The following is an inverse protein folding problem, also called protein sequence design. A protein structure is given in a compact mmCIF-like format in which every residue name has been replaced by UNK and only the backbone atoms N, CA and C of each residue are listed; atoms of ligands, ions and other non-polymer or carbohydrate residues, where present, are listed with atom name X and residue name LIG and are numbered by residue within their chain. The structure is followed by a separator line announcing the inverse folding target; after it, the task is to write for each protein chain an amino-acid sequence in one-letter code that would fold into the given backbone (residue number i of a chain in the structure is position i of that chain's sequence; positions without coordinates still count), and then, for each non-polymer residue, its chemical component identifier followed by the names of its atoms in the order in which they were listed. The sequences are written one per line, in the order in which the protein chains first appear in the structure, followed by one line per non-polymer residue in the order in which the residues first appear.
data_IF_785951894040
#
_entry.id   IF_785951894040
#
_cell.length_a   1.000
_cell.length_b   1.000
_cell.length_c   1.000
_cell.angle_alpha   90.00
_cell.angle_beta   90.00
_cell.angle_gamma   90.00
#
_symmetry.space_group_name_H-M   'P 1'
#
loop_
_entity.id
_entity.type
_entity.pdbx_description
1 polymer ?
#
# COMPACT_ATOMS: atom_id res chain seq x y z
N UNK A 1 6.56 27.54 -17.07
CA UNK A 1 7.33 26.71 -17.42
C UNK A 1 8.48 27.37 -17.07
N UNK A 2 8.77 27.88 -16.12
CA UNK A 2 9.90 28.83 -15.98
C UNK A 2 10.20 28.13 -14.60
N UNK A 3 9.90 27.55 -13.85
CA UNK A 3 10.64 27.03 -12.49
C UNK A 3 11.17 25.66 -12.89
N UNK A 4 10.59 24.57 -13.57
CA UNK A 4 11.56 23.60 -13.91
C UNK A 4 13.27 23.52 -14.49
N UNK A 5 13.32 24.95 -15.20
CA UNK A 5 14.32 25.39 -15.78
C UNK A 5 15.56 26.27 -14.60
N UNK A 6 14.81 26.45 -13.49
CA UNK A 6 15.41 27.09 -12.79
C UNK A 6 16.06 26.03 -11.89
N UNK A 7 15.37 25.40 -11.75
CA UNK A 7 15.56 24.32 -10.83
C UNK A 7 16.84 23.01 -10.99
N UNK A 8 16.54 22.88 -12.57
CA UNK A 8 17.24 22.36 -13.39
C UNK A 8 18.66 22.51 -13.19
N UNK A 9 18.98 24.17 -13.20
CA UNK A 9 20.13 25.26 -13.59
C UNK A 9 20.83 24.82 -11.55
N UNK A 10 20.05 24.91 -10.98
CA UNK A 10 20.33 25.00 -9.19
C UNK A 10 20.82 23.39 -8.60
N UNK A 11 20.66 22.31 -9.21
CA UNK A 11 20.68 21.16 -9.12
C UNK A 11 22.04 20.81 -9.59
N UNK A 12 22.36 21.28 -10.93
CA UNK A 12 23.26 21.05 -12.14
C UNK A 12 24.76 22.26 -11.03
N UNK A 13 23.88 23.02 -10.37
CA UNK A 13 25.44 24.13 -9.80
C UNK A 13 25.54 23.38 -8.14
N UNK A 14 24.33 22.14 -7.66
CA UNK A 14 24.54 21.43 -6.26
C UNK A 14 24.95 19.96 -6.80
N UNK A 15 25.64 19.91 -8.21
CA UNK A 15 26.46 18.49 -8.34
C UNK A 15 25.45 17.42 -8.22
N UNK A 16 24.10 17.69 -8.64
CA UNK A 16 22.82 16.69 -9.12
C UNK A 16 22.21 16.09 -10.19
N UNK A 17 22.10 15.15 -10.25
CA UNK A 17 21.62 14.70 -11.73
C UNK A 17 20.89 15.86 -12.49
N UNK A 18 20.32 16.25 -13.30
CA UNK A 18 19.59 17.20 -13.99
C UNK A 18 17.49 16.07 -13.73
N UNK A 19 17.75 14.67 -14.20
CA UNK A 19 16.55 14.10 -13.98
C UNK A 19 15.87 14.19 -13.20
N UNK A 20 16.18 14.32 -11.84
CA UNK A 20 15.67 14.62 -10.07
C UNK A 20 14.73 15.85 -10.32
N UNK A 21 14.95 16.89 -11.36
CA UNK A 21 14.51 18.24 -11.07
C UNK A 21 13.26 17.98 -11.27
N UNK A 22 11.91 17.11 -11.79
CA UNK A 22 10.91 16.96 -11.67
C UNK A 22 10.34 16.21 -10.26
N UNK A 23 11.27 15.68 -9.84
CA UNK A 23 11.11 15.11 -8.28
C UNK A 23 11.25 16.09 -7.18
N UNK A 24 12.27 16.74 -7.26
CA UNK A 24 12.18 18.16 -6.40
C UNK A 24 11.19 18.96 -6.73
N UNK A 25 10.82 19.18 -7.56
CA UNK A 25 9.87 20.13 -7.66
C UNK A 25 8.76 19.15 -7.53
N UNK A 26 8.00 18.31 -7.15
CA UNK A 26 7.01 17.84 -6.66
C UNK A 26 6.92 17.57 -5.61
N UNK A 27 8.53 17.01 -5.09
CA UNK A 27 8.34 16.42 -3.43
C UNK A 27 8.33 18.08 -2.88
N UNK A 28 9.24 19.34 -3.05
CA UNK A 28 9.16 20.45 -2.14
C UNK A 28 7.52 21.65 -2.65
N UNK A 29 6.98 21.30 -3.79
CA UNK A 29 5.85 22.09 -4.07
C UNK A 29 6.30 23.78 -4.59
N UNK A 30 7.69 23.04 -5.38
CA UNK A 30 8.61 24.97 -5.53
C UNK A 30 7.31 25.36 -6.93
N UNK A 31 6.59 27.18 -6.01
CA UNK A 31 5.42 27.51 -6.95
C UNK A 31 6.65 28.55 -7.21
N UNK A 32 7.36 28.96 -6.31
CA UNK A 32 8.69 30.06 -6.32
C UNK A 32 9.55 29.88 -6.04
N UNK A 33 10.66 30.89 -6.68
CA UNK A 33 12.18 30.44 -6.51
C UNK A 33 12.94 30.87 -5.61
N UNK A 34 12.18 31.24 -4.42
CA UNK A 34 12.26 31.74 -2.91
C UNK A 34 12.69 30.30 -2.49
N UNK A 35 13.97 30.52 -1.85
CA UNK A 35 14.76 29.33 -1.32
C UNK A 35 15.22 28.04 -1.70
N UNK A 36 15.19 28.08 -3.01
CA UNK A 36 15.88 27.06 -4.03
C UNK A 36 17.21 26.35 -3.77
N UNK A 37 17.99 26.78 -3.14
CA UNK A 37 19.18 26.63 -2.76
C UNK A 37 18.87 25.56 -1.46
N UNK A 38 18.21 25.91 0.10
CA UNK A 38 17.81 25.55 0.80
C UNK A 38 17.24 23.93 0.47
N UNK A 39 15.93 24.18 -0.49
CA UNK A 39 15.34 22.73 -1.06
C UNK A 39 16.01 21.50 -1.72
N UNK A 40 17.20 22.45 -2.71
CA UNK A 40 17.89 21.49 -3.19
C UNK A 40 19.40 20.66 -1.83
N UNK A 41 19.60 21.66 -1.20
CA UNK A 41 20.37 21.01 -0.21
C UNK A 41 19.65 20.10 0.94
N UNK A 42 18.67 20.11 0.91
CA UNK A 42 17.49 19.14 1.95
C UNK A 42 17.60 17.96 1.25
N UNK A 43 17.36 17.94 -0.40
CA UNK A 43 17.28 17.32 -1.64
C UNK A 43 18.53 16.67 -1.11
N UNK A 44 19.64 16.80 -1.40
CA UNK A 44 21.13 16.09 -2.00
C UNK A 44 21.04 15.56 -0.56
N UNK A 45 21.00 15.91 0.61
CA UNK A 45 21.55 15.45 2.39
C UNK A 45 20.17 14.19 2.64
N UNK A 46 19.11 14.23 2.29
CA UNK A 46 18.25 13.03 2.77
C UNK A 46 17.61 12.61 1.71
N UNK A 47 17.34 12.79 0.42
CA UNK A 47 16.42 12.41 -0.49
C UNK A 47 17.48 11.65 -1.63
N UNK A 48 18.44 12.28 -2.07
CA UNK A 48 19.20 11.58 -3.27
C UNK A 48 20.06 9.94 -2.57
N UNK A 49 20.59 9.94 -1.52
CA UNK A 49 20.71 8.52 -0.83
C UNK A 49 20.05 7.59 -1.12
N UNK A 50 18.67 7.89 -1.03
CA UNK A 50 17.49 6.85 -0.72
C UNK A 50 17.41 6.48 -2.47
N UNK A 51 17.37 7.79 -2.88
CA UNK A 51 16.91 7.25 -4.94
C UNK A 51 18.08 6.85 -4.76
N UNK A 52 19.73 7.19 -4.82
CA UNK A 52 20.40 6.31 -5.51
C UNK A 52 20.78 4.92 -4.98
N UNK A 53 20.42 4.40 -3.82
CA UNK A 53 20.22 2.90 -3.26
C UNK A 53 19.04 2.30 -3.91
N UNK A 54 17.79 2.89 -4.24
CA UNK A 54 16.78 2.24 -4.76
C UNK A 54 17.26 1.76 -5.84
N UNK A 55 17.79 2.98 -7.18
CA UNK A 55 18.18 3.04 -8.21
C UNK A 55 19.20 1.97 -8.84
N UNK A 56 20.07 1.55 -7.74
CA UNK A 56 21.43 0.39 -7.61
C UNK A 56 20.15 -0.98 -7.06
N UNK A 57 19.90 -0.30 -6.47
CA UNK A 57 19.40 -1.91 -6.14
C UNK A 57 18.17 -2.43 -7.12
N UNK A 58 17.33 -2.03 -8.08
CA UNK A 58 16.66 -2.23 -8.88
C UNK A 58 17.68 -2.64 -10.07
N UNK A 59 18.16 -1.62 -10.34
CA UNK A 59 19.62 -2.35 -11.95
C UNK A 59 20.23 -3.64 -11.24
N UNK A 60 20.26 -3.79 -10.27
CA UNK A 60 21.02 -5.12 -10.16
C UNK A 60 20.11 -5.93 -9.55
N UNK A 61 19.13 -5.84 -9.67
CA UNK A 61 18.02 -6.64 -9.76
C UNK A 61 17.75 -7.26 -10.91
N UNK A 62 17.73 -6.23 -12.73
CA UNK A 62 17.60 -6.39 -13.28
C UNK A 62 19.08 -7.26 -14.31
N UNK A 63 20.11 -6.89 -13.34
CA UNK A 63 21.59 -7.27 -13.77
C UNK A 63 21.61 -8.87 -13.32
N UNK A 64 20.83 -9.12 -12.29
CA UNK A 64 20.87 -10.50 -12.07
C UNK A 64 20.05 -11.16 -12.83
N UNK A 65 18.76 -10.68 -12.99
CA UNK A 65 17.93 -11.64 -14.13
C UNK A 65 18.73 -11.73 -15.51
N UNK A 66 18.78 -10.40 -16.35
CA UNK A 66 19.77 -10.82 -17.24
C UNK A 66 20.88 -11.65 -17.34
N UNK A 67 21.95 -11.83 -16.20
CA UNK A 67 22.98 -12.60 -16.00
C UNK A 67 22.39 -14.28 -15.71
N UNK A 68 21.08 -14.50 -14.49
CA UNK A 68 20.56 -16.07 -14.93
C UNK A 68 20.14 -16.18 -16.25
N UNK A 69 19.38 -15.06 -16.52
CA UNK A 69 19.02 -15.60 -18.58
C UNK A 69 20.26 -16.08 -19.68
N UNK A 70 21.27 -15.26 -19.35
CA UNK A 70 22.10 -15.46 -20.20
C UNK A 70 23.57 -16.79 -19.77
N UNK A 71 23.14 -17.23 -18.88
CA UNK A 71 24.01 -18.46 -17.75
C UNK A 71 22.65 -19.69 -18.57
N UNK A 72 21.37 -19.02 -18.42
CA UNK A 72 20.48 -20.64 -19.15
C UNK A 72 20.40 -20.78 -20.08
N UNK A 73 20.84 -19.73 -21.10
CA UNK A 73 20.99 -19.78 -22.80
C UNK A 73 22.09 -19.45 -23.19
N UNK A 74 23.27 -20.05 -22.42
CA UNK A 74 24.64 -19.61 -23.10
C UNK A 74 25.11 -18.67 -23.71
N UNK A 75 24.41 -17.26 -23.16
CA UNK A 75 24.82 -16.13 -23.55
C UNK A 75 26.26 -15.46 -22.87
N UNK A 76 26.81 -14.41 -23.71
CA UNK A 76 27.43 -13.64 -23.12
C UNK A 76 27.25 -12.10 -23.36
N UNK A 77 26.77 -11.33 -23.02
CA UNK A 77 26.12 -9.76 -23.52
C UNK A 77 25.46 -9.81 -24.52
N UNK A 78 24.04 -10.66 -24.69
CA UNK A 78 22.87 -10.87 -25.65
C UNK A 78 23.88 -11.92 -26.73
N UNK A 79 25.22 -12.24 -26.75
CA UNK A 79 25.68 -12.78 -27.83
C UNK A 79 25.82 -14.59 -27.51
N UNK A 80 25.36 -15.19 -28.37
CA UNK A 80 25.73 -16.62 -28.19
C UNK A 80 27.38 -17.44 -28.31
N UNK A 81 27.66 -18.08 -26.66
CA UNK A 81 28.91 -18.41 -26.49
C UNK A 81 29.13 -19.45 -27.12
N UNK A 82 30.56 -19.63 -28.24
CA UNK A 82 30.61 -19.98 -29.35
C UNK A 82 31.34 -21.15 -28.25
N UNK A 83 30.73 -22.11 -28.17
CA UNK A 83 31.49 -23.80 -28.00
C UNK A 83 31.51 -24.90 -29.30
N UNK A 84 32.77 -24.95 -29.31
CA UNK A 84 33.23 -25.45 -30.45
C UNK A 84 32.89 -27.35 -29.51
N UNK A 85 32.10 -27.90 -30.88
CA UNK A 85 31.69 -29.61 -31.44
C UNK A 85 32.10 -30.52 -30.34
N UNK A 86 30.60 -31.10 -30.87
CA UNK A 86 31.01 -32.95 -31.58
C UNK A 86 29.64 -33.68 -31.80
N UNK A 87 29.81 -33.93 -33.18
CA UNK A 87 29.45 -35.44 -33.39
C UNK A 87 27.63 -36.33 -33.20
N UNK A 88 27.43 -36.01 -34.56
CA UNK A 88 26.39 -37.18 -34.94
C UNK A 88 26.91 -38.11 -34.63
N UNK A 89 25.47 -39.33 -33.90
CA UNK A 89 25.64 -41.00 -34.05
C UNK A 89 24.20 -40.87 -34.05
N UNK A 90 23.82 -41.63 -35.09
CA UNK A 90 22.97 -42.54 -35.97
C UNK A 90 21.66 -43.27 -34.87
N UNK A 91 20.73 -43.26 -35.38
CA UNK A 91 19.40 -43.81 -35.05
C UNK A 91 19.06 -45.37 -34.88
N UNK A 92 18.34 -46.27 -34.16
CA UNK A 92 17.59 -47.41 -34.34
C UNK A 92 16.18 -47.00 -34.19
N UNK A 93 15.16 -47.48 -34.60
CA UNK A 93 14.03 -47.40 -35.08
C UNK A 93 13.09 -48.46 -34.32
N UNK A 94 11.98 -48.19 -33.40
CA UNK A 94 10.88 -48.79 -32.74
C UNK A 94 9.82 -47.78 -32.82
N UNK A 95 8.72 -47.39 -33.21
CA UNK A 95 7.33 -48.07 -33.21
C UNK A 95 6.43 -47.29 -32.60
N UNK A 96 5.33 -47.52 -32.93
CA UNK A 96 3.75 -47.34 -32.72
C UNK A 96 3.62 -46.07 -31.17
N UNK A 97 1.94 -45.38 -32.48
CA UNK A 97 1.33 -45.09 -31.14
C UNK A 97 1.22 -44.06 -30.27
N UNK A 98 1.00 -42.69 -30.91
CA UNK A 98 0.19 -41.99 -30.37
C UNK A 98 -0.25 -40.59 -31.00
N UNK A 99 -1.02 -40.87 -32.19
CA UNK A 99 -1.97 -39.19 -32.58
C UNK A 99 -2.62 -38.38 -31.52
N UNK A 100 -1.69 -37.60 -31.42
CA UNK A 100 -2.48 -35.87 -31.33
C UNK A 100 -1.38 -35.25 -30.92
N UNK A 101 -1.72 -34.07 -31.82
CA UNK A 101 -1.23 -32.46 -32.11
C UNK A 101 0.02 -32.45 -31.84
N UNK A 102 1.43 -33.00 -32.32
CA UNK A 102 2.67 -32.31 -32.10
C UNK A 102 2.91 -32.24 -33.64
N UNK A 103 2.72 -31.36 -34.53
CA UNK A 103 2.76 -30.24 -35.92
C UNK A 103 4.37 -29.73 -36.03
N UNK A 104 4.24 -28.85 -34.77
CA UNK A 104 5.09 -28.32 -34.34
C UNK A 104 6.43 -28.60 -33.49
N UNK A 105 6.46 -29.72 -33.18
CA UNK A 105 7.61 -30.82 -32.57
C UNK A 105 8.24 -31.33 -33.41
N UNK A 106 8.04 -31.65 -34.62
CA UNK A 106 8.72 -31.97 -35.43
C UNK A 106 10.24 -32.31 -35.74
N UNK A 107 11.31 -32.83 -35.59
CA UNK A 107 12.61 -32.75 -35.18
C UNK A 107 13.25 -32.50 -34.18
N UNK A 108 12.88 -32.18 -33.01
CA UNK A 108 13.46 -32.36 -31.57
C UNK A 108 13.26 -34.06 -31.33
N UNK A 109 14.80 -34.14 -30.56
CA UNK A 109 14.91 -35.46 -30.03
C UNK A 109 13.84 -35.70 -29.12
N UNK A 110 13.07 -37.11 -28.89
CA UNK A 110 11.97 -37.27 -28.29
C UNK A 110 12.24 -37.07 -26.43
N UNK A 111 13.25 -37.48 -25.94
CA UNK A 111 13.80 -36.70 -25.06
C UNK A 111 13.61 -35.49 -24.45
N UNK A 112 14.11 -34.62 -25.70
CA UNK A 112 13.80 -32.83 -25.14
C UNK A 112 12.07 -33.02 -25.28
N UNK A 113 11.31 -33.29 -25.79
CA UNK A 113 9.37 -33.61 -26.14
C UNK A 113 9.09 -33.68 -24.77
N UNK A 114 9.93 -34.95 -24.99
CA UNK A 114 9.17 -35.41 -22.71
C UNK A 114 9.73 -34.50 -22.13
N UNK A 115 11.01 -33.57 -22.36
CA UNK A 115 11.41 -32.54 -20.94
C UNK A 115 10.34 -31.46 -21.66
N UNK A 116 10.39 -31.21 -22.35
CA UNK A 116 9.44 -30.17 -22.72
C UNK A 116 8.00 -30.15 -22.19
N UNK A 117 7.38 -31.31 -22.52
CA UNK A 117 5.92 -31.60 -22.13
C UNK A 117 5.91 -31.65 -20.49
N UNK A 118 6.66 -31.71 -19.96
CA UNK A 118 7.11 -32.30 -18.37
C UNK A 118 7.36 -31.19 -17.54
N UNK A 119 7.89 -30.29 -18.49
CA UNK A 119 8.12 -28.89 -17.94
C UNK A 119 6.84 -27.84 -18.36
N UNK A 120 6.13 -28.20 -19.77
CA UNK A 120 4.60 -27.11 -19.48
C UNK A 120 3.73 -28.00 -18.24
N UNK A 121 3.52 -29.10 -17.96
CA UNK A 121 2.90 -29.81 -16.99
C UNK A 121 3.45 -28.91 -15.73
N UNK A 122 4.69 -29.04 -15.53
CA UNK A 122 4.99 -27.95 -13.63
C UNK A 122 4.83 -26.92 -13.72
N UNK A 123 5.38 -25.81 -15.21
CA UNK A 123 4.92 -24.32 -14.96
C UNK A 123 3.24 -24.50 -15.25
N UNK A 124 1.84 -25.17 -15.59
CA UNK A 124 0.81 -25.56 -15.39
C UNK A 124 0.25 -25.59 -13.78
N UNK A 125 0.88 -26.28 -12.99
CA UNK A 125 0.70 -26.28 -11.64
C UNK A 125 1.53 -25.49 -10.89
N UNK A 126 2.57 -25.06 -11.30
CA UNK A 126 2.73 -24.06 -10.69
C UNK A 126 2.06 -22.41 -10.63
N UNK A 127 1.54 -22.16 -12.27
CA UNK A 127 0.72 -20.99 -12.28
C UNK A 127 -0.79 -21.24 -11.54
N UNK A 128 -0.90 -22.09 -11.33
CA UNK A 128 -2.25 -22.85 -11.05
C UNK A 128 -1.82 -22.39 -9.31
N UNK A 129 -0.90 -22.66 -8.52
CA UNK A 129 -0.38 -22.23 -7.05
C UNK A 129 -0.17 -21.18 -6.80
N UNK A 130 0.84 -20.27 -7.64
CA UNK A 130 0.86 -19.02 -7.67
C UNK A 130 -0.54 -17.98 -7.70
N UNK A 131 -1.57 -18.16 -8.71
CA UNK A 131 -3.34 -18.08 -8.84
C UNK A 131 -3.33 -18.22 -7.66
N UNK A 132 -3.80 -19.30 -7.13
CA UNK A 132 -4.54 -19.52 -5.75
C UNK A 132 -3.68 -18.87 -4.41
N UNK A 133 -2.31 -18.66 -4.42
CA UNK A 133 -1.83 -17.98 -3.57
C UNK A 133 -1.53 -16.38 -3.40
N UNK A 134 -1.94 -16.07 -4.92
CA UNK A 134 -2.49 -14.69 -5.17
C UNK A 134 -3.93 -14.23 -4.72
N UNK A 135 -4.92 -14.87 -4.96
CA UNK A 135 -5.92 -14.81 -4.58
C UNK A 135 -5.88 -14.49 -2.59
N UNK A 136 -5.52 -15.62 -2.39
CA UNK A 136 -5.08 -15.83 -0.88
C UNK A 136 -4.40 -14.24 -0.32
N UNK A 137 -3.44 -14.18 -1.06
CA UNK A 137 -2.75 -12.83 -0.13
C UNK A 137 -3.80 -12.03 -0.73
N UNK A 138 -4.49 -11.49 -1.78
CA UNK A 138 -5.40 -10.56 -2.04
C UNK A 138 -6.06 -10.37 -0.87
N UNK A 139 -6.90 -11.50 -0.60
CA UNK A 139 -8.11 -11.91 0.27
C UNK A 139 -7.47 -11.44 2.15
N UNK A 140 -6.41 -11.85 2.49
CA UNK A 140 -5.97 -11.77 3.48
C UNK A 140 -5.21 -10.08 3.56
N UNK A 141 -4.89 -9.48 2.47
CA UNK A 141 -4.46 -7.80 2.66
C UNK A 141 -5.47 -7.40 2.56
N UNK A 142 -6.66 -7.72 1.71
CA UNK A 142 -8.43 -6.82 2.39
C UNK A 142 -8.68 -6.88 3.31
N UNK A 143 -8.25 -8.24 4.50
CA UNK A 143 -9.17 -8.80 5.06
C UNK A 143 -8.00 -7.84 6.65
N UNK A 144 -6.99 -7.45 6.65
CA UNK A 144 -5.76 -7.02 7.75
C UNK A 144 -6.04 -5.93 7.13
N UNK A 145 -6.78 -4.88 5.93
CA UNK A 145 -7.20 -3.66 5.65
C UNK A 145 -8.65 -3.20 6.26
N UNK A 146 -8.94 -4.11 6.78
CA UNK A 146 -10.80 -4.14 7.00
C UNK A 146 -10.78 -4.37 8.45
N UNK A 147 -9.87 -4.86 8.93
CA UNK A 147 -9.85 -5.23 10.47
C UNK A 147 -8.87 -3.78 11.14
N UNK A 148 -8.17 -2.99 10.51
CA UNK A 148 -7.71 -1.90 10.92
C UNK A 148 -8.93 -1.21 10.80
N UNK A 149 -9.57 -0.90 9.89
CA UNK A 149 -10.30 -0.31 9.64
C UNK A 149 -11.52 -0.08 10.44
N UNK A 150 -12.12 -1.61 10.85
CA UNK A 150 -12.98 -1.81 12.03
C UNK A 150 -12.49 -1.57 13.24
N UNK A 151 -11.37 -1.69 13.68
CA UNK A 151 -10.69 -1.38 14.72
C UNK A 151 -10.73 0.02 14.89
N UNK A 152 -10.52 1.06 13.79
CA UNK A 152 -10.82 2.38 14.33
C UNK A 152 -12.02 3.27 14.17
N UNK A 153 -13.35 1.62 14.06
CA UNK A 153 -14.61 2.58 14.39
C UNK A 153 -15.33 2.81 15.19
N UNK A 154 -14.43 2.22 16.21
CA UNK A 154 -15.16 1.48 17.56
C UNK A 154 -15.77 0.80 17.98
N UNK A 155 -16.22 0.02 17.16
CA UNK A 155 -17.13 -1.20 16.84
C UNK A 155 -16.60 -2.74 17.38
N UNK A 156 -17.66 -3.31 18.38
CA UNK A 156 -17.24 -4.32 18.88
C UNK A 156 -16.59 -5.51 18.15
N UNK A 157 -14.98 -5.96 18.58
CA UNK A 157 -14.54 -6.82 17.47
C UNK A 157 -15.00 -7.96 17.18
N UNK A 158 -16.31 -8.36 17.62
CA UNK A 158 -16.75 -9.96 17.41
C UNK A 158 -17.86 -9.77 16.02
N UNK A 159 -17.87 -8.33 15.99
CA UNK A 159 -18.68 -7.97 15.03
C UNK A 159 -17.70 -7.72 13.22
N UNK A 160 -17.00 -7.70 13.83
CA UNK A 160 -15.52 -8.08 12.61
C UNK A 160 -15.89 -9.32 11.64
N UNK A 161 -16.88 -10.65 12.20
CA UNK A 161 -16.80 -11.02 11.51
C UNK A 161 -18.43 -11.22 10.32
N UNK A 162 -19.12 -10.05 10.40
CA UNK A 162 -20.05 -9.42 9.71
C UNK A 162 -19.57 -8.68 8.19
N UNK A 163 -18.49 -8.50 8.03
CA UNK A 163 -17.65 -7.67 7.21
C UNK A 163 -17.52 -8.72 6.47
N UNK A 164 -17.88 -8.76 5.02
CA UNK A 164 -17.53 -9.41 3.61
C UNK A 164 -16.90 -8.34 2.79
N UNK A 165 -15.12 -9.00 2.89
CA UNK A 165 -14.34 -8.59 2.14
C UNK A 165 -14.13 -8.65 0.95
N UNK A 166 -15.28 -9.57 0.54
CA UNK A 166 -15.44 -9.80 -0.37
C UNK A 166 -16.46 -9.36 -1.57
N UNK A 167 -17.48 -8.42 -1.04
CA UNK A 167 -18.55 -8.33 -0.81
C UNK A 167 -18.70 -6.79 -2.10
N UNK A 168 -19.69 -6.81 -3.31
CA UNK A 168 -19.59 -5.48 -3.65
C UNK A 168 -19.84 -4.58 -3.04
N UNK A 169 -20.77 -4.75 -1.69
CA UNK A 169 -20.39 -3.31 -0.75
C UNK A 169 -19.44 -3.04 -0.45
N UNK A 170 -18.49 -1.70 0.21
CA UNK A 170 -17.10 -1.85 0.42
C UNK A 170 -17.27 -1.91 1.54
N UNK A 171 -15.89 -2.59 2.44
CA UNK A 171 -15.73 -3.02 3.87
C UNK A 171 -15.81 -1.32 4.67
N UNK A 172 -16.22 -0.35 4.11
CA UNK A 172 -16.34 1.11 4.42
C UNK A 172 -17.95 1.25 4.48
N UNK A 173 -18.65 1.18 3.77
CA UNK A 173 -19.77 1.27 4.04
C UNK A 173 -20.81 0.21 4.49
N UNK A 174 -20.21 -0.90 4.73
CA UNK A 174 -20.78 -2.06 5.48
C UNK A 174 -20.01 -1.77 7.20
N UNK A 175 -18.27 -1.15 7.24
CA UNK A 175 -18.40 -0.41 8.69
C UNK A 175 -19.73 0.70 9.29
N UNK A 176 -19.78 1.25 8.02
CA UNK A 176 -20.62 2.76 8.65
C UNK A 176 -21.62 2.26 8.90
N UNK A 177 -22.73 0.98 8.25
CA UNK A 177 -23.90 0.52 8.66
C UNK A 177 -23.80 -0.28 9.82
N UNK A 178 -22.70 -0.60 10.36
CA UNK A 178 -22.56 -0.87 11.77
C UNK A 178 -22.07 -0.17 12.78
N UNK A 179 -21.86 0.94 12.05
CA UNK A 179 -21.80 2.35 13.06
C UNK A 179 -23.01 3.10 13.78
N UNK A 180 -23.98 2.95 12.79
CA UNK A 180 -25.20 3.65 12.35
C UNK A 180 -25.92 2.50 13.99
N UNK A 181 -26.34 1.02 13.34
CA UNK A 181 -26.59 0.19 14.08
C UNK A 181 -26.40 0.26 15.85
N UNK A 182 -24.52 0.73 15.70
CA UNK A 182 -24.15 0.27 16.91
C UNK A 182 -24.94 2.03 17.89
N UNK A 183 -24.65 2.96 16.67
CA UNK A 183 -25.31 4.20 17.61
C UNK A 183 -26.84 3.90 17.99
N UNK A 184 -27.30 3.71 17.00
CA UNK A 184 -29.01 3.55 17.20
C UNK A 184 -28.62 2.80 18.59
N UNK A 185 -28.37 1.84 18.47
CA UNK A 185 -28.48 0.45 20.10
C UNK A 185 -28.10 1.61 20.77
N UNK A 186 -26.76 2.35 21.33
CA UNK A 186 -26.63 2.90 22.11
C UNK A 186 -27.68 4.05 22.88
N UNK A 187 -28.21 4.71 21.49
CA UNK A 187 -29.33 5.99 21.88
C UNK A 187 -30.53 5.48 22.41
N UNK A 188 -30.63 3.56 21.86
CA UNK A 188 -32.09 3.31 22.45
C UNK A 188 -32.02 2.48 23.61
N UNK A 189 -30.79 2.47 23.93
CA UNK A 189 -30.50 2.30 25.47
C UNK A 189 -30.43 3.21 26.53
N UNK A 190 -30.12 4.38 26.13
CA UNK A 190 -30.21 5.57 26.62
C UNK A 190 -31.44 6.01 26.62
N UNK A 191 -32.31 5.21 25.85
CA UNK A 191 -33.84 6.34 25.23
C UNK A 191 -34.37 5.54 26.15
N UNK A 192 -34.22 4.32 26.83
CA UNK A 192 -35.01 3.11 27.65
C UNK A 192 -34.36 3.35 28.91
N UNK A 193 -33.48 4.09 29.45
CA UNK A 193 -32.88 4.27 31.08
C UNK A 193 -32.91 5.53 30.84
N UNK A 194 -33.02 6.54 30.14
CA UNK A 194 -34.31 7.35 30.53
C UNK A 194 -35.66 7.19 30.97
N UNK A 195 -36.31 6.25 29.38
CA UNK A 195 -38.08 6.41 29.84
C UNK A 195 -38.29 5.45 31.48
N UNK A 196 -37.34 4.71 31.71
CA UNK A 196 -36.87 4.34 32.74
C UNK A 196 -37.32 4.54 34.50
N UNK A 197 -36.87 6.43 34.00
CA UNK A 197 -36.74 7.20 34.74
C UNK A 197 -35.56 6.90 36.25
N UNK A 198 -34.14 6.19 35.71
CA UNK A 198 -32.71 6.60 36.28
C UNK A 198 -31.90 7.49 35.80
N UNK A 199 -32.43 8.26 34.66
CA UNK A 199 -31.66 9.55 34.09
C UNK A 199 -32.11 10.36 35.43
N UNK A 200 -30.81 10.68 36.27
CA UNK A 200 -30.28 12.21 36.81
C UNK A 200 -29.80 12.86 36.28
N UNK A 201 -30.51 13.90 35.46
CA UNK A 201 -29.80 14.43 34.92
C UNK A 201 -28.49 15.03 36.07
N UNK A 202 -27.31 15.37 36.10
CA UNK A 202 -26.24 15.79 36.82
C UNK A 202 -26.57 16.83 37.44
N UNK A 203 -27.45 16.24 38.99
CA UNK A 203 -28.01 17.28 40.17
C UNK A 203 -26.91 18.65 40.21
N UNK A 204 -26.53 19.40 39.28
CA UNK A 204 -25.37 20.14 39.51
C UNK A 204 -26.34 21.48 39.93
N UNK A 205 -26.95 21.80 41.34
CA UNK A 205 -27.78 22.75 41.72
C UNK A 205 -26.50 23.91 41.39
N UNK A 206 -27.28 24.77 40.89
CA UNK A 206 -26.20 26.21 40.55
C UNK A 206 -26.05 26.67 41.56
N UNK A 207 -24.91 27.09 41.92
CA UNK A 207 -24.37 27.62 43.29
C UNK A 207 -24.98 28.90 43.50
N UNK A 208 -26.16 29.42 44.42
CA UNK A 208 -26.85 30.22 44.66
C UNK A 208 -26.21 31.47 44.86
N UNK A 209 -25.42 32.02 44.00
CA UNK A 209 -24.81 33.34 43.48
C UNK A 209 -25.37 34.49 44.43
N UNK A 210 -25.17 34.96 45.46
CA UNK A 210 -25.98 36.18 45.97
C UNK A 210 -26.04 37.69 44.65
N UNK A 211 -26.23 38.25 44.97
CA UNK A 211 -26.57 39.78 43.54
C UNK A 211 -25.49 40.03 43.14
N UNK A 212 -24.49 40.44 44.33
CA UNK A 212 -23.29 40.88 44.68
C UNK A 212 -22.22 39.94 43.75
N UNK A 213 -22.09 38.72 43.87
CA UNK A 213 -21.58 37.73 42.63
C UNK A 213 -21.83 38.00 41.09
N UNK A 214 -23.55 38.33 40.96
CA UNK A 214 -23.84 38.27 39.71
C UNK A 214 -23.24 39.76 39.22
N UNK A 215 -23.64 40.67 40.08
CA UNK A 215 -22.77 42.15 39.92
C UNK A 215 -21.26 42.10 39.87
N UNK A 216 -20.39 41.58 40.35
CA UNK A 216 -18.80 41.53 40.45
C UNK A 216 -18.58 40.32 39.22
N UNK A 217 -19.38 39.27 38.90
CA UNK A 217 -19.19 38.59 37.47
C UNK A 217 -19.54 39.43 36.25
N UNK A 218 -20.43 40.37 36.06
CA UNK A 218 -20.87 41.31 34.71
C UNK A 218 -20.07 42.92 34.88
N UNK A 219 -19.42 43.01 36.01
CA UNK A 219 -18.15 43.86 35.98
C UNK A 219 -17.01 43.65 35.67
N UNK A 220 -17.24 42.26 35.76
CA UNK A 220 -15.23 41.53 35.08
C UNK A 220 -15.50 41.18 33.55
N UNK A 221 -15.92 42.54 33.10
CA UNK A 221 -15.93 42.39 31.32
C UNK A 221 -14.76 42.68 31.03
N UNK A 222 -13.33 41.70 31.02
CA UNK A 222 -11.85 42.18 30.65
C UNK A 222 -11.45 40.40 31.35
N UNK A 223 -12.03 39.76 32.20
CA UNK A 223 -11.63 38.46 32.65
C UNK A 223 -11.30 37.06 31.96
N UNK A 224 -10.65 36.92 31.30
CA UNK A 224 -10.38 35.57 30.83
C UNK A 224 -11.22 34.14 31.29
N UNK A 225 -12.29 34.03 31.05
CA UNK A 225 -13.48 32.95 31.36
C UNK A 225 -14.18 32.95 30.51
N UNK A 226 -14.25 32.93 28.88
CA UNK A 226 -15.03 32.79 27.94
C UNK A 226 -16.22 31.49 28.07
N UNK A 227 -17.15 31.73 29.45
CA UNK A 227 -18.46 30.25 29.06
C UNK A 227 -18.02 29.12 28.81
N UNK A 228 -16.98 28.66 28.80
CA UNK A 228 -16.80 27.54 28.41
C UNK A 228 -16.91 26.32 29.61
N UNK A 229 -18.10 25.47 29.77
CA UNK A 229 -18.39 24.21 30.67
C UNK A 229 -17.46 23.92 30.75
N UNK A 230 -16.05 23.53 31.94
CA UNK A 230 -15.07 22.67 31.67
C UNK A 230 -16.13 21.54 31.93
N UNK A 231 -16.36 20.33 30.59
CA UNK A 231 -16.38 18.88 31.11
C UNK A 231 -15.85 18.18 31.68
N UNK A 232 -14.81 18.60 32.56
CA UNK A 232 -13.88 17.67 33.60
C UNK A 232 -13.34 16.21 32.93
N UNK A 233 -12.99 16.56 31.45
CA UNK A 233 -12.21 15.78 30.84
C UNK A 233 -10.79 16.35 31.28
N UNK A 234 -10.03 15.59 32.28
CA UNK A 234 -8.60 15.48 32.63
C UNK A 234 -7.78 14.96 32.07
N UNK A 235 -7.09 15.50 31.20
CA UNK A 235 -5.82 14.20 30.61
C UNK A 235 -4.33 13.78 31.63
#
# INVERSE_FOLDING_TARGET
MKILATIKAALKKAGIPEKYAAKVQALFDIESEENLDNYIGLFKDNILPDLVSNEQGSQASIDAAIAAYEKKYGLKDGKPIETTKTKKTKKPKDDEEDEDEDEDLEGLPASVVKLLKAQQKQISELAASVSTVATTVTTSTKQASAKALFADSKLPAKWFNRIDVNSETSVEDQIKELQEEFAEIKQSVIDDEVAGGDYKPNSYKPKERSEKEWLDLMEDEEGSDNGVASLGLED
#
